data_IF_605218714632
#
_entry.id   IF_605218714632
#
_cell.length_a   1.000
_cell.length_b   1.000
_cell.length_c   1.000
_cell.angle_alpha   90.00
_cell.angle_beta   90.00
_cell.angle_gamma   90.00
#
_symmetry.space_group_name_H-M   'P 1'
#
loop_
_entity.id
_entity.type
_entity.pdbx_description
1 polymer ?
#
# COMPACT_ATOMS: atom_id res chain seq x y z
N UNK A 1 36.79 -40.43 -44.68
CA UNK A 1 35.89 -39.06 -44.38
C UNK A 1 36.22 -38.64 -42.24
N UNK A 2 36.65 -37.55 -42.19
CA UNK A 2 37.11 -36.77 -41.25
C UNK A 2 35.84 -35.82 -41.13
N UNK A 3 35.70 -36.00 -39.82
CA UNK A 3 34.30 -35.51 -39.13
C UNK A 3 34.95 -34.07 -38.09
N UNK A 4 34.59 -33.11 -39.00
CA UNK A 4 35.21 -31.85 -38.36
C UNK A 4 34.50 -31.41 -36.99
N UNK A 5 34.81 -31.47 -35.95
CA UNK A 5 33.79 -31.29 -34.82
C UNK A 5 34.03 -29.68 -34.34
N UNK A 6 33.28 -28.72 -34.49
CA UNK A 6 32.90 -27.38 -34.66
C UNK A 6 33.08 -27.22 -32.70
N UNK A 7 33.81 -26.82 -32.24
CA UNK A 7 34.29 -26.55 -30.77
C UNK A 7 33.39 -25.18 -30.76
N UNK A 8 32.44 -24.60 -30.58
CA UNK A 8 31.70 -23.28 -30.37
C UNK A 8 32.03 -23.11 -28.96
N UNK A 9 32.85 -22.10 -28.69
CA UNK A 9 33.09 -21.84 -27.07
C UNK A 9 31.82 -21.14 -26.28
N UNK A 10 31.34 -21.98 -25.52
CA UNK A 10 29.82 -21.54 -24.71
C UNK A 10 30.55 -20.60 -23.85
N UNK A 11 31.35 -19.92 -23.84
CA UNK A 11 32.15 -18.75 -22.66
C UNK A 11 31.19 -17.84 -22.93
N UNK A 12 31.09 -17.08 -24.10
CA UNK A 12 30.85 -15.82 -23.79
C UNK A 12 29.63 -15.10 -23.36
N UNK A 13 28.55 -15.85 -23.18
CA UNK A 13 27.17 -15.94 -22.74
C UNK A 13 26.75 -15.39 -21.56
N UNK A 14 27.96 -15.46 -20.60
CA UNK A 14 27.51 -14.95 -19.19
C UNK A 14 27.74 -13.80 -18.94
N UNK A 15 28.15 -12.97 -19.74
CA UNK A 15 28.03 -11.67 -19.23
C UNK A 15 27.20 -9.99 -19.50
N UNK A 16 25.87 -10.60 -20.18
CA UNK A 16 24.81 -9.53 -20.17
C UNK A 16 23.46 -10.05 -19.51
N UNK A 17 24.09 -10.06 -18.10
CA UNK A 17 22.89 -10.15 -17.08
C UNK A 17 23.16 -9.20 -15.91
N UNK A 18 23.86 -7.87 -16.19
CA UNK A 18 23.72 -6.63 -15.23
C UNK A 18 22.44 -6.16 -15.13
N UNK A 19 21.65 -6.56 -14.26
CA UNK A 19 20.37 -6.11 -13.94
C UNK A 19 20.60 -4.89 -13.24
N UNK A 20 20.65 -3.27 -14.02
CA UNK A 20 21.06 -2.05 -13.11
C UNK A 20 20.23 -2.02 -12.35
N UNK A 21 20.77 -2.52 -10.91
CA UNK A 21 20.18 -1.99 -9.18
C UNK A 21 20.16 -0.75 -9.09
N UNK A 22 18.97 -0.18 -10.05
CA UNK A 22 18.27 1.06 -9.50
C UNK A 22 18.02 0.89 -7.95
N UNK A 23 18.34 1.26 -7.27
CA UNK A 23 17.60 1.32 -5.70
C UNK A 23 16.36 1.76 -5.70
N UNK A 24 15.45 0.88 -5.33
CA UNK A 24 13.62 1.45 -5.42
C UNK A 24 13.36 3.05 -5.03
N UNK A 25 13.07 3.64 -5.40
CA UNK A 25 12.45 4.98 -5.04
C UNK A 25 11.69 4.99 -4.05
N UNK A 26 11.77 5.35 -2.68
CA UNK A 26 10.55 5.16 -1.26
C UNK A 26 10.06 6.48 -1.27
N UNK A 27 9.15 6.23 -0.84
CA UNK A 27 8.18 7.79 -0.03
C UNK A 27 7.01 6.81 0.93
N UNK A 28 7.00 8.06 1.66
CA UNK A 28 6.02 7.97 2.49
C UNK A 28 4.85 7.55 2.74
N UNK A 29 3.93 6.62 2.82
CA UNK A 29 2.54 6.31 2.79
C UNK A 29 2.14 6.68 4.07
N UNK A 30 1.29 7.50 4.28
CA UNK A 30 0.26 7.72 5.39
C UNK A 30 -1.48 6.85 5.31
N UNK A 31 -1.70 6.71 6.54
CA UNK A 31 -2.95 6.10 6.48
C UNK A 31 -3.46 6.55 7.76
N UNK A 32 -4.99 7.52 7.57
CA UNK A 32 -5.28 8.03 9.00
C UNK A 32 -6.78 7.48 8.85
N UNK A 33 -7.66 7.10 10.05
CA UNK A 33 -8.57 6.54 10.48
C UNK A 33 -9.55 7.65 10.60
N UNK A 34 -10.28 8.10 9.72
CA UNK A 34 -10.79 9.28 10.09
C UNK A 34 -12.50 8.99 11.11
N UNK A 35 -13.62 8.97 10.42
CA UNK A 35 -14.55 9.16 10.82
C UNK A 35 -15.57 8.14 11.26
N UNK A 36 -16.31 7.62 12.05
CA UNK A 36 -17.54 7.30 12.57
C UNK A 36 -17.23 5.37 12.74
N UNK A 37 -15.68 5.26 13.30
CA UNK A 37 -15.71 3.80 13.94
C UNK A 37 -15.79 3.68 15.33
N UNK A 38 -16.75 3.34 15.87
CA UNK A 38 -17.20 3.17 17.51
C UNK A 38 -17.45 1.13 17.78
N UNK A 39 -15.76 0.93 18.60
CA UNK A 39 -15.27 0.02 18.59
C UNK A 39 -15.55 -1.19 17.51
N UNK A 40 -15.05 -0.03 16.58
CA UNK A 40 -15.33 -1.72 15.19
C UNK A 40 -13.90 -1.90 15.45
N UNK A 41 -13.15 -3.48 14.41
CA UNK A 41 -12.40 -3.85 14.47
C UNK A 41 -12.07 -3.71 13.01
N UNK A 42 -10.68 -2.51 12.54
CA UNK A 42 -10.22 -2.62 11.63
C UNK A 42 -8.95 -2.87 11.23
N UNK A 43 -9.02 -3.87 10.18
CA UNK A 43 -7.70 -4.17 9.11
C UNK A 43 -7.76 -3.08 8.05
N UNK A 44 -6.36 -2.52 7.94
CA UNK A 44 -6.26 -1.93 6.51
C UNK A 44 -4.16 -2.82 5.41
N UNK A 45 -4.50 -3.32 4.66
CA UNK A 45 -3.83 -3.97 4.53
C UNK A 45 -3.07 -3.26 2.69
N UNK A 46 -2.11 -3.10 2.59
CA UNK A 46 -1.25 -2.95 1.70
C UNK A 46 -0.54 -3.66 0.56
N UNK A 47 -0.81 -3.98 -0.71
CA UNK A 47 -0.45 -5.02 -1.18
C UNK A 47 -0.13 -6.16 -0.68
N UNK A 48 -1.35 -6.65 -0.33
CA UNK A 48 -1.63 -7.81 1.03
C UNK A 48 -0.84 -7.97 1.64
N UNK A 49 0.00 -7.13 2.53
CA UNK A 49 0.51 -6.65 4.11
C UNK A 49 -0.30 -6.25 4.60
N UNK A 50 -0.51 -6.68 6.04
CA UNK A 50 -1.44 -5.85 6.83
C UNK A 50 -0.71 -4.55 7.56
N UNK A 51 -1.15 -3.18 7.58
CA UNK A 51 -0.62 -2.11 7.63
C UNK A 51 -1.15 -1.70 9.35
N UNK A 52 -2.47 -2.32 9.30
CA UNK A 52 -3.04 -2.07 10.72
C UNK A 52 -4.27 -3.30 10.57
N UNK A 53 -4.57 -3.27 11.96
CA UNK A 53 -5.06 -4.35 12.72
C UNK A 53 -5.61 -4.20 13.99
N UNK A 54 -6.13 -3.86 14.50
CA UNK A 54 -7.04 -3.08 15.75
C UNK A 54 -8.67 -2.62 15.90
N UNK A 55 -8.89 -3.04 16.87
CA UNK A 55 -10.10 -2.10 17.16
C UNK A 55 -9.92 -0.39 17.58
N UNK A 56 -10.74 0.02 16.74
CA UNK A 56 -10.86 1.72 16.44
C UNK A 56 -11.89 2.23 17.17
N UNK A 57 -12.17 3.50 17.78
CA UNK A 57 -13.14 4.41 18.17
C UNK A 57 -12.72 5.83 17.56
N UNK A 58 -13.41 6.63 16.73
CA UNK A 58 -13.00 8.01 16.26
C UNK A 58 -13.40 9.15 17.37
N UNK A 59 -12.50 9.46 17.64
CA UNK A 59 -12.39 11.02 18.48
C UNK A 59 -13.67 11.76 18.01
N UNK A 60 -14.69 11.96 18.37
CA UNK A 60 -15.65 12.88 17.50
C UNK A 60 -15.23 14.56 17.31
N UNK A 61 -14.75 15.26 18.28
CA UNK A 61 -13.95 16.33 18.02
C UNK A 61 -12.98 16.75 16.98
N UNK A 62 -12.06 15.60 17.13
CA UNK A 62 -10.91 15.66 15.98
C UNK A 62 -11.37 14.92 14.99
N UNK A 63 -12.14 14.16 14.94
CA UNK A 63 -12.75 12.83 13.74
C UNK A 63 -11.77 12.75 13.57
N UNK A 64 -10.83 11.90 13.96
CA UNK A 64 -9.69 11.00 13.74
C UNK A 64 -9.69 10.20 14.87
N UNK A 65 -9.61 8.43 14.40
CA UNK A 65 -8.95 7.14 15.59
C UNK A 65 -7.98 7.05 15.31
N UNK A 66 -6.91 7.03 14.59
CA UNK A 66 -5.84 6.65 14.50
C UNK A 66 -5.18 7.44 13.19
N UNK A 67 -3.49 7.65 13.55
CA UNK A 67 -2.73 7.44 12.23
C UNK A 67 -1.44 7.19 12.10
N UNK A 68 -1.41 5.63 11.15
CA UNK A 68 -0.31 5.30 10.76
C UNK A 68 0.77 5.70 9.22
N UNK A 69 1.70 5.19 9.75
CA UNK A 69 2.50 5.59 8.25
C UNK A 69 3.63 4.43 8.04
N UNK A 70 3.97 4.34 6.85
CA UNK A 70 4.80 3.16 6.25
C UNK A 70 5.54 3.88 5.39
N UNK A 71 6.63 3.32 4.89
CA UNK A 71 7.75 3.27 3.61
C UNK A 71 6.84 2.69 2.68
N UNK A 72 6.66 3.41 1.26
CA UNK A 72 6.20 2.19 0.17
C UNK A 72 7.11 2.96 -1.02
N UNK A 73 7.08 1.86 -1.46
CA UNK A 73 8.06 2.20 -3.79
C UNK A 73 7.17 2.83 -3.77
N UNK A 74 7.65 3.44 -4.98
CA UNK A 74 7.25 4.03 -6.12
C UNK A 74 6.55 3.06 -7.35
N UNK A 75 5.21 3.61 -7.81
CA UNK A 75 3.95 2.43 -8.42
C UNK A 75 3.01 2.35 -7.96
N UNK A 76 2.41 1.26 -8.39
CA UNK A 76 1.09 0.79 -8.31
C UNK A 76 0.96 -0.02 -6.88
N UNK A 77 0.22 0.22 -6.15
CA UNK A 77 -0.52 -0.72 -5.24
C UNK A 77 -1.49 -0.83 -4.98
N UNK A 78 -2.21 -1.77 -3.98
CA UNK A 78 -3.25 -2.43 -4.21
C UNK A 78 -3.83 -2.18 -2.40
N UNK A 79 -4.81 -1.33 -1.84
CA UNK A 79 -5.07 -1.32 -0.80
C UNK A 79 -6.63 -2.15 -0.42
N UNK A 80 -6.75 -2.76 0.66
CA UNK A 80 -7.68 -3.43 0.93
C UNK A 80 -8.44 -3.33 2.58
N UNK A 81 -9.77 -2.82 2.65
CA UNK A 81 -10.34 -2.01 4.16
C UNK A 81 -11.18 -3.22 4.55
N UNK A 82 -10.67 -3.98 5.61
CA UNK A 82 -11.87 -5.29 6.28
C UNK A 82 -12.43 -4.25 7.68
N UNK A 83 -13.98 -4.43 7.79
CA UNK A 83 -14.46 -3.64 9.03
C UNK A 83 -15.38 -4.31 9.65
N UNK A 84 -15.46 -4.90 10.88
CA UNK A 84 -16.22 -6.04 10.99
C UNK A 84 -15.76 -7.41 10.86
N UNK A 85 -14.80 -7.71 10.26
CA UNK A 85 -14.38 -8.90 9.38
C UNK A 85 -15.06 -8.96 7.98
N UNK A 86 -15.82 -7.99 7.48
CA UNK A 86 -16.08 -7.91 5.90
C UNK A 86 -15.42 -6.72 5.34
N UNK A 87 -15.08 -7.40 3.80
CA UNK A 87 -14.20 -6.47 3.24
C UNK A 87 -15.27 -5.44 2.66
N UNK A 88 -15.01 -4.19 3.29
CA UNK A 88 -15.97 -2.85 2.18
C UNK A 88 -15.02 -2.41 1.44
N UNK A 89 -13.75 -2.30 1.19
CA UNK A 89 -13.17 -1.85 0.21
C UNK A 89 -12.22 -2.70 -0.31
N UNK A 90 -12.19 -2.58 -1.99
CA UNK A 90 -10.31 -3.26 -2.35
C UNK A 90 -10.44 -2.16 -3.65
N UNK A 91 -9.27 -1.44 -3.42
CA UNK A 91 -8.57 -0.76 -4.94
C UNK A 91 -7.14 -0.38 -5.12
N UNK A 92 -6.75 -0.17 -5.78
CA UNK A 92 -5.50 0.39 -6.40
C UNK A 92 -5.61 1.92 -6.15
N UNK A 93 -4.06 2.08 -5.92
CA UNK A 93 -3.64 3.79 -5.74
C UNK A 93 -1.64 3.69 -7.09
N UNK A 94 -1.95 4.65 -7.23
CA UNK A 94 -0.41 5.00 -7.98
C UNK A 94 0.30 6.23 -6.91
N UNK A 95 1.72 5.71 -6.37
CA UNK A 95 2.63 6.37 -5.58
C UNK A 95 3.61 6.97 -6.36
N UNK A 96 3.55 8.22 -6.63
CA UNK A 96 4.69 8.85 -7.06
C UNK A 96 5.23 9.99 -6.28
N UNK A 97 5.52 9.73 -5.14
CA UNK A 97 5.72 10.86 -4.03
C UNK A 97 4.99 10.83 -2.92
N UNK A 98 5.08 11.31 -1.49
CA UNK A 98 4.49 10.62 -0.88
C UNK A 98 2.92 11.21 -0.81
N UNK A 99 2.53 10.39 0.48
CA UNK A 99 0.58 10.13 -0.19
C UNK A 99 0.48 9.74 1.14
N UNK A 100 -0.79 10.51 1.40
CA UNK A 100 -1.55 10.41 2.98
C UNK A 100 -3.32 9.82 2.17
N UNK A 101 -3.15 8.85 3.28
CA UNK A 101 -4.76 8.02 2.57
C UNK A 101 -5.74 8.38 3.62
N UNK A 102 -6.91 9.06 3.70
CA UNK A 102 -8.00 9.14 5.06
C UNK A 102 -8.87 7.76 4.43
N UNK A 103 -9.61 7.30 5.26
CA UNK A 103 -9.96 6.19 5.24
C UNK A 103 -11.82 7.08 6.46
N UNK A 104 -12.91 7.34 5.41
CA UNK A 104 -13.73 7.48 6.50
C UNK A 104 -15.02 6.33 6.23
N UNK A 105 -15.72 5.67 7.59
CA UNK A 105 -16.37 4.63 7.92
C UNK A 105 -17.85 5.30 7.63
N UNK A 106 -18.85 4.66 6.25
CA UNK A 106 -20.02 5.13 6.01
C UNK A 106 -20.67 3.45 6.93
N UNK A 107 -21.00 3.38 8.31
CA UNK A 107 -22.29 2.79 9.68
C UNK A 107 -22.93 2.28 8.90
N UNK A 108 -23.80 3.28 8.33
CA UNK A 108 -24.90 3.13 8.22
C UNK A 108 -24.83 1.96 6.06
N UNK A 109 -23.87 2.36 5.56
CA UNK A 109 -24.31 2.16 3.96
C UNK A 109 -23.22 0.92 4.28
N UNK A 110 -22.60 0.28 5.09
CA UNK A 110 -21.18 -0.49 5.30
C UNK A 110 -20.07 -0.42 4.45
N UNK A 111 -19.76 0.70 4.36
CA UNK A 111 -18.96 1.24 3.01
C UNK A 111 -17.54 2.28 3.60
N UNK A 112 -16.37 2.17 3.14
CA UNK A 112 -15.33 3.01 3.55
C UNK A 112 -15.26 3.90 2.28
N UNK A 113 -15.20 5.43 2.46
CA UNK A 113 -14.90 6.30 1.35
C UNK A 113 -13.07 6.69 2.04
N UNK A 114 -12.32 6.64 0.28
CA UNK A 114 -11.21 6.44 0.58
C UNK A 114 -10.76 8.32 -0.02
N UNK A 115 -9.93 9.13 0.74
CA UNK A 115 -9.57 9.97 0.09
C UNK A 115 -8.08 10.03 0.16
N UNK A 116 -7.11 10.81 -1.24
CA UNK A 116 -5.74 10.68 -1.11
C UNK A 116 -5.58 11.79 -0.67
N UNK A 117 -4.26 12.57 -0.71
CA UNK A 117 -3.49 13.90 -0.30
C UNK A 117 -2.28 13.48 -0.23
N UNK A 118 -1.69 14.88 -1.31
CA UNK A 118 0.00 14.96 -0.99
C UNK A 118 0.43 15.43 0.30
N UNK A 119 -0.53 15.60 1.19
CA UNK A 119 -0.04 16.29 2.45
C UNK A 119 -0.62 15.53 3.32
N UNK A 120 -0.41 15.29 4.93
CA UNK A 120 -0.88 15.15 6.02
C UNK A 120 -2.47 16.25 6.25
N UNK A 121 -3.15 14.93 6.50
CA UNK A 121 -4.19 15.31 6.73
C UNK A 121 -3.88 16.63 8.18
N UNK A 122 -5.04 17.76 8.31
CA UNK A 122 -4.73 18.06 9.28
C UNK A 122 -5.96 17.96 10.23
N UNK A 123 -6.26 18.02 11.51
CA UNK A 123 -7.31 17.65 12.78
C UNK A 123 -6.65 18.98 13.44
N UNK A 124 -7.77 19.56 13.68
CA UNK A 124 -8.23 20.97 14.86
C UNK A 124 -8.75 20.62 15.74
#
# INVERSE_FOLDING_TARGET
>A
MKKTILSIPLVLLLLVACRKTSNPTVFDLGVDMQSSFEKDHVQVMIDNQPLLNTQLTTNQTLGLATSISTAATEGKHSIKVIVNDSIVNTGTFTQSGDLYIGINYDKAAKTVSIAYSTKRFFYN
#
